data_IF_507272857439
#
_entry.id   IF_507272857439
#
_cell.length_a   1.000
_cell.length_b   1.000
_cell.length_c   1.000
_cell.angle_alpha   90.00
_cell.angle_beta   90.00
_cell.angle_gamma   90.00
#
_symmetry.space_group_name_H-M   'P 1'
#
loop_
_entity.id
_entity.type
_entity.pdbx_description
1 polymer ?
#
# COMPACT_ATOMS: atom_id res chain seq x y z
N UNK A 1 11.18 3.53 7.29
CA UNK A 1 10.76 4.34 6.21
C UNK A 1 9.89 3.96 4.81
N UNK A 2 8.31 4.67 4.76
CA UNK A 2 7.54 4.12 3.97
C UNK A 2 7.41 4.76 2.75
N UNK A 3 6.99 3.91 1.84
CA UNK A 3 7.54 4.08 0.27
C UNK A 3 6.13 4.17 -0.40
N UNK A 4 5.97 5.59 -0.58
CA UNK A 4 4.24 6.05 -1.30
C UNK A 4 4.63 6.23 -2.72
N UNK A 5 3.95 5.85 -3.69
CA UNK A 5 3.59 6.36 -5.43
C UNK A 5 2.14 6.29 -5.50
N UNK A 6 1.83 6.83 -6.49
CA UNK A 6 0.74 6.84 -7.27
C UNK A 6 0.96 6.55 -8.89
N UNK A 7 -0.33 6.75 -9.71
CA UNK A 7 -0.84 7.47 -10.83
C UNK A 7 -1.54 8.24 -10.86
N UNK A 8 -1.56 9.39 -12.20
CA UNK A 8 -2.16 11.06 -11.84
C UNK A 8 -3.29 10.81 -11.52
N UNK A 9 -4.35 9.97 -11.48
CA UNK A 9 -5.61 9.59 -10.84
C UNK A 9 -5.18 9.61 -8.76
N UNK A 10 -4.50 9.51 -8.34
CA UNK A 10 -3.79 9.49 -7.36
C UNK A 10 -3.22 10.27 -6.65
N UNK A 11 -2.63 11.36 -7.50
CA UNK A 11 -1.33 12.35 -7.24
C UNK A 11 -2.07 13.27 -5.92
N UNK A 12 -3.24 13.72 -6.38
CA UNK A 12 -3.43 14.82 -5.28
C UNK A 12 -3.55 14.29 -3.73
N UNK A 13 -4.62 12.46 -4.17
CA UNK A 13 -4.50 12.46 -2.26
C UNK A 13 -2.84 11.65 -1.95
N UNK A 14 -1.95 11.57 -2.85
CA UNK A 14 -0.80 10.82 -2.41
C UNK A 14 -0.05 12.28 -1.74
N UNK A 15 -0.47 13.78 -1.92
CA UNK A 15 0.01 15.17 -1.45
C UNK A 15 -0.63 15.30 -0.01
N UNK A 16 -1.85 14.56 0.01
CA UNK A 16 -2.70 14.91 0.97
C UNK A 16 -2.17 13.72 2.03
N UNK A 17 -1.72 12.35 1.69
CA UNK A 17 -0.88 11.60 2.73
C UNK A 17 0.31 11.94 3.12
N UNK A 18 1.33 12.64 2.20
CA UNK A 18 2.53 12.81 2.62
C UNK A 18 2.11 13.92 3.48
N UNK A 19 1.58 14.90 3.74
CA UNK A 19 1.55 16.06 4.31
C UNK A 19 1.21 15.44 5.68
N UNK A 20 0.21 14.25 6.00
CA UNK A 20 -0.27 13.58 7.21
C UNK A 20 0.68 12.92 7.47
N UNK A 21 1.97 12.29 6.88
CA UNK A 21 3.06 11.55 7.00
C UNK A 21 3.97 12.48 7.84
N UNK A 22 4.15 13.67 7.29
CA UNK A 22 5.44 14.89 7.67
C UNK A 22 4.85 15.06 9.17
N UNK A 23 3.32 15.47 9.46
CA UNK A 23 2.45 15.89 10.55
C UNK A 23 2.85 14.72 11.92
N UNK A 24 2.86 13.05 11.44
CA UNK A 24 3.12 12.59 12.43
C UNK A 24 4.41 12.41 12.03
N UNK A 25 5.44 12.87 12.28
CA UNK A 25 6.82 13.02 11.75
C UNK A 25 7.75 11.24 11.54
N UNK A 26 6.70 10.81 10.14
CA UNK A 26 7.25 9.38 9.52
C UNK A 26 8.18 9.77 8.26
N UNK A 27 9.16 9.30 8.60
CA UNK A 27 9.87 9.38 7.05
C UNK A 27 9.23 8.37 5.78
N UNK A 28 9.10 9.16 4.85
CA UNK A 28 8.88 8.80 3.53
C UNK A 28 9.69 8.56 2.03
N UNK A 29 9.63 7.90 1.30
CA UNK A 29 10.35 8.08 0.31
C UNK A 29 9.20 7.94 -1.08
N UNK A 30 9.06 9.14 -2.04
CA UNK A 30 8.28 9.02 -2.94
C UNK A 30 8.64 8.75 -4.31
N UNK A 31 7.62 7.60 -4.95
CA UNK A 31 8.15 7.02 -5.93
C UNK A 31 8.13 7.44 -7.27
N UNK A 32 6.84 8.47 -7.23
CA UNK A 32 6.06 9.05 -8.25
C UNK A 32 4.39 8.43 -8.44
N UNK A 33 3.34 8.87 -8.83
CA UNK A 33 4.45 10.36 -10.16
C UNK A 33 4.52 11.37 -9.66
N UNK A 34 4.82 12.69 -10.04
CA UNK A 34 4.86 13.89 -9.52
C UNK A 34 4.40 14.79 -10.62
N UNK A 35 3.27 14.48 -11.47
CA UNK A 35 2.59 15.38 -11.49
C UNK A 35 1.08 14.40 -12.26
N UNK A 36 -0.16 15.57 -12.50
CA UNK A 36 -1.41 15.05 -12.86
C UNK A 36 -1.44 14.61 -14.07
N UNK A 37 -0.28 14.43 -15.22
CA UNK A 37 -0.12 14.32 -16.37
C UNK A 37 -0.43 12.59 -16.34
N UNK A 38 -1.01 11.91 -17.94
CA UNK A 38 -1.31 10.90 -17.65
C UNK A 38 -0.49 9.55 -17.66
N UNK A 39 -0.06 8.56 -16.93
CA UNK A 39 0.71 7.63 -16.86
C UNK A 39 0.66 6.53 -15.85
N UNK A 40 1.13 5.69 -16.49
CA UNK A 40 0.71 3.87 -16.20
C UNK A 40 0.79 3.26 -14.84
N UNK A 41 -0.02 3.21 -14.30
CA UNK A 41 0.02 2.62 -12.84
C UNK A 41 0.92 1.58 -12.30
N UNK A 42 1.21 0.70 -13.43
CA UNK A 42 2.24 -0.57 -13.00
C UNK A 42 3.58 0.16 -12.47
N UNK A 43 3.79 0.87 -13.42
CA UNK A 43 4.98 1.17 -13.29
C UNK A 43 5.48 2.27 -11.87
N UNK A 44 4.67 2.77 -11.12
CA UNK A 44 4.29 2.98 -9.58
C UNK A 44 4.45 2.09 -8.75
N UNK A 45 3.37 1.05 -9.28
CA UNK A 45 2.90 -0.13 -8.68
C UNK A 45 4.10 -1.13 -8.09
N UNK A 46 5.16 -0.89 -9.01
CA UNK A 46 6.03 -2.09 -9.36
C UNK A 46 6.96 -1.26 -8.14
N UNK A 47 7.38 -0.05 -8.59
CA UNK A 47 8.49 1.03 -8.02
C UNK A 47 8.59 0.45 -6.58
N UNK A 48 7.29 1.23 -6.23
CA UNK A 48 7.01 0.60 -4.39
C UNK A 48 7.10 -0.66 -4.52
N UNK A 49 7.04 -1.71 -4.68
CA UNK A 49 6.61 -3.24 -4.53
C UNK A 49 8.08 -3.58 -4.37
N UNK A 50 9.00 -3.35 -5.60
CA UNK A 50 10.38 -3.84 -4.89
C UNK A 50 10.89 -2.67 -4.14
N UNK A 51 10.93 -1.67 -3.38
CA UNK A 51 11.40 -1.07 -2.23
C UNK A 51 11.19 -1.98 -1.62
N UNK A 52 10.17 -2.22 -0.63
CA UNK A 52 9.54 -2.88 0.33
C UNK A 52 9.64 -4.57 0.01
N UNK A 53 9.75 -5.21 -1.04
CA UNK A 53 10.10 -6.49 -1.31
C UNK A 53 11.73 -6.55 -0.71
N UNK A 54 12.51 -5.75 -1.49
CA UNK A 54 13.83 -5.45 -1.09
C UNK A 54 14.40 -5.54 0.34
N UNK A 55 13.55 -5.26 1.59
CA UNK A 55 13.82 -4.04 2.36
C UNK A 55 14.06 -2.88 2.79
N UNK A 56 14.14 -1.95 1.79
CA UNK A 56 14.77 -0.35 1.82
C UNK A 56 13.41 0.39 2.61
N UNK A 57 12.22 -0.34 2.24
CA UNK A 57 10.85 0.20 3.01
C UNK A 57 10.53 -0.82 3.45
N UNK A 58 9.93 -0.50 4.93
CA UNK A 58 8.76 -1.29 5.80
C UNK A 58 7.87 -1.64 5.21
N UNK A 59 7.09 -0.74 4.53
CA UNK A 59 5.75 -0.65 4.41
C UNK A 59 5.36 0.04 3.07
N UNK A 60 4.35 0.13 2.56
CA UNK A 60 4.22 1.44 0.91
C UNK A 60 3.27 1.21 0.73
N UNK A 61 2.44 2.59 0.38
CA UNK A 61 1.32 3.32 -0.21
C UNK A 61 1.35 3.47 -1.06
N UNK A 62 -0.09 2.26 -1.85
CA UNK A 62 -0.23 2.79 -2.91
C UNK A 62 -1.45 3.75 -3.50
N UNK A 63 -1.77 4.28 -4.64
CA UNK A 63 -2.80 5.48 -4.67
C UNK A 63 -3.14 5.27 -6.18
N UNK A 64 -4.27 4.90 -6.94
CA UNK A 64 -4.54 5.15 -8.11
C UNK A 64 -5.82 5.67 -7.95
N UNK A 65 -6.83 5.68 -9.34
CA UNK A 65 -8.43 6.01 -9.28
C UNK A 65 -9.15 5.06 -8.47
N UNK A 66 -8.77 3.51 -8.83
CA UNK A 66 -9.57 2.76 -7.91
C UNK A 66 -9.30 2.40 -6.64
N UNK A 67 -7.87 1.97 -6.79
CA UNK A 67 -6.74 1.75 -5.94
C UNK A 67 -6.55 0.05 -6.63
N UNK A 68 -7.18 -0.66 -7.62
CA UNK A 68 -7.49 -1.86 -7.81
C UNK A 68 -6.18 -2.42 -8.73
N UNK A 69 -5.90 -1.49 -9.57
CA UNK A 69 -4.87 -1.98 -10.88
C UNK A 69 -3.57 -1.59 -10.23
N UNK A 70 -3.20 -0.66 -9.09
CA UNK A 70 -2.13 -0.73 -8.82
C UNK A 70 -1.62 -1.59 -7.80
N UNK A 71 -2.91 -2.41 -6.61
CA UNK A 71 -2.45 -3.17 -5.65
C UNK A 71 -2.11 -4.68 -6.61
N UNK A 72 -3.17 -5.20 -7.88
CA UNK A 72 -2.44 -5.98 -8.92
C UNK A 72 -0.93 -6.06 -8.88
N UNK A 73 -0.77 -4.79 -9.57
CA UNK A 73 0.21 -4.53 -10.17
C UNK A 73 1.84 -4.97 -8.77
N UNK A 74 1.35 -4.33 -7.87
CA UNK A 74 2.32 -4.63 -6.94
C UNK A 74 2.40 -5.96 -6.85
N UNK A 75 0.90 -6.95 -6.66
CA UNK A 75 0.81 -8.62 -5.89
C UNK A 75 1.48 -9.23 -7.01
N UNK A 76 2.05 -9.12 -8.33
CA UNK A 76 3.02 -9.17 -9.06
C UNK A 76 4.67 -9.69 -9.00
N UNK A 77 4.87 -8.57 -7.74
CA UNK A 77 6.17 -8.69 -7.03
C UNK A 77 6.14 -9.48 -5.68
N UNK A 78 7.43 -10.82 -5.89
CA UNK A 78 7.53 -11.65 -5.05
C UNK A 78 7.43 -11.52 -3.27
N UNK A 79 7.46 -11.54 -2.47
CA UNK A 79 7.16 -10.84 -1.21
C UNK A 79 6.62 -9.92 -0.59
N UNK A 80 5.26 -9.77 -1.72
CA UNK A 80 4.40 -8.58 -1.43
C UNK A 80 3.06 -9.26 -1.43
N UNK A 81 2.01 -8.76 -0.15
CA UNK A 81 0.95 -8.67 -0.18
C UNK A 81 0.62 -6.71 -0.23
N UNK A 82 0.04 -6.84 -0.76
CA UNK A 82 -0.96 -5.34 -0.98
C UNK A 82 -2.30 -5.74 -0.90
N UNK A 83 -2.91 -4.64 -0.04
CA UNK A 83 -4.30 -4.87 0.25
C UNK A 83 -5.17 -3.66 -0.38
N UNK A 84 -6.33 -4.16 -0.71
CA UNK A 84 -6.84 -2.70 -1.41
C UNK A 84 -7.91 -2.93 -0.28
N UNK A 85 -7.91 -1.59 0.45
CA UNK A 85 -9.07 -1.29 1.52
C UNK A 85 -9.62 0.04 1.47
N UNK A 86 -10.59 -0.19 1.47
CA UNK A 86 -11.57 1.56 1.48
C UNK A 86 -12.50 1.79 2.50
N UNK A 87 -11.85 1.02 3.87
CA UNK A 87 -12.63 1.26 5.19
C UNK A 87 -11.62 0.94 6.20
N UNK A 88 -11.79 1.62 7.29
CA UNK A 88 -10.97 1.00 8.30
C UNK A 88 -10.95 -0.03 9.13
N UNK A 89 -11.56 -1.07 9.13
CA UNK A 89 -11.86 -2.18 9.53
C UNK A 89 -10.92 -3.23 8.54
N UNK A 90 -11.23 -3.26 7.01
CA UNK A 90 -10.29 -4.03 6.54
C UNK A 90 -8.69 -3.50 6.69
N UNK A 91 -8.36 -2.38 6.56
CA UNK A 91 -7.35 -1.82 6.87
C UNK A 91 -6.50 -2.55 8.34
N UNK A 92 -7.10 -2.70 9.11
CA UNK A 92 -6.99 -3.21 10.51
C UNK A 92 -6.75 -4.83 10.48
N UNK A 93 -7.85 -5.57 9.74
CA UNK A 93 -7.66 -6.65 9.70
C UNK A 93 -6.57 -7.09 7.91
N UNK A 94 -6.51 -6.41 7.91
CA UNK A 94 -5.57 -6.81 6.42
C UNK A 94 -3.65 -6.59 7.48
N UNK A 95 -3.59 -5.99 8.31
CA UNK A 95 -2.47 -5.84 8.87
C UNK A 95 -2.12 -7.35 10.38
N UNK A 96 -3.30 -7.35 10.68
CA UNK A 96 -3.79 -8.47 11.95
C UNK A 96 -3.41 -9.58 11.11
N UNK A 97 -4.06 -10.23 10.02
CA UNK A 97 -4.55 -11.59 9.87
C UNK A 97 -3.58 -11.70 8.03
N UNK A 98 -3.30 -10.60 7.34
CA UNK A 98 -2.76 -11.17 6.67
C UNK A 98 -0.96 -10.31 6.33
N UNK A 99 -0.83 -9.80 7.35
CA UNK A 99 1.02 -9.16 7.37
C UNK A 99 0.64 -8.44 6.33
N UNK A 100 -0.23 -7.26 5.45
CA UNK A 100 -0.02 -7.19 4.54
C UNK A 100 0.75 -5.70 4.43
N UNK A 101 2.22 -5.47 3.27
CA UNK A 101 3.42 -4.99 3.58
C UNK A 101 2.75 -3.40 2.56
N UNK A 102 1.20 -3.34 1.45
CA UNK A 102 1.53 -2.29 1.08
C UNK A 102 -0.49 -2.24 1.44
N UNK A 103 -0.37 -0.77 1.00
CA UNK A 103 -1.82 -0.55 1.43
C UNK A 103 -2.05 0.15 -0.05
N UNK A 104 -3.16 0.02 -0.62
CA UNK A 104 -3.36 0.66 -2.32
C UNK A 104 -4.92 0.82 -1.59
N UNK A 105 -5.07 2.53 -2.25
CA UNK A 105 -6.61 3.17 -1.90
C UNK A 105 -7.16 3.62 -3.09
N UNK A 106 -8.17 4.03 -3.43
CA UNK A 106 -8.81 4.72 -4.45
C UNK A 106 -9.12 5.96 -4.54
N UNK A 107 -8.51 6.87 -5.44
CA UNK A 107 -8.77 8.30 -5.12
C UNK A 107 -9.80 9.23 -5.45
N UNK A 108 -10.64 8.38 -6.30
CA UNK A 108 -12.16 8.47 -7.13
C UNK A 108 -13.15 7.87 -5.96
N UNK A 109 -12.80 6.88 -5.05
CA UNK A 109 -13.69 6.29 -4.44
C UNK A 109 -13.58 7.22 -2.72
N UNK A 110 -12.41 7.47 -2.54
CA UNK A 110 -12.65 7.54 -0.63
C UNK A 110 -12.57 9.05 -0.67
N UNK A 111 -13.04 9.72 0.27
CA UNK A 111 -12.63 10.98 0.37
C UNK A 111 -11.41 10.78 1.11
N UNK A 112 -10.74 12.50 1.32
CA UNK A 112 -9.49 12.33 2.32
C UNK A 112 -9.36 12.21 3.45
N UNK A 113 -10.36 12.47 4.29
CA UNK A 113 -10.53 12.02 5.51
C UNK A 113 -10.58 10.87 5.99
N UNK A 114 -11.26 10.15 5.37
CA UNK A 114 -11.22 8.60 5.24
C UNK A 114 -9.92 7.75 4.99
N UNK A 115 -9.33 8.47 3.95
CA UNK A 115 -8.26 7.76 3.27
C UNK A 115 -7.03 8.24 4.59
N UNK A 116 -7.03 9.01 5.14
CA UNK A 116 -5.99 9.26 6.32
C UNK A 116 -6.54 8.53 7.60
N UNK A 117 -7.41 8.11 7.77
CA UNK A 117 -7.58 7.20 8.68
C UNK A 117 -7.57 5.65 8.52
N UNK A 118 -7.70 5.49 7.15
CA UNK A 118 -7.09 4.10 6.54
C UNK A 118 -5.80 3.61 6.90
N UNK A 119 -4.85 4.69 6.53
CA UNK A 119 -3.80 5.19 6.55
C UNK A 119 -2.53 4.99 8.28
N UNK A 120 -3.60 5.57 8.99
CA UNK A 120 -3.13 5.49 10.42
C UNK A 120 -3.31 4.46 11.04
N UNK A 121 -4.54 3.38 10.55
CA UNK A 121 -4.92 2.05 11.25
C UNK A 121 -3.67 1.21 10.03
N UNK A 122 -3.71 1.39 8.95
CA UNK A 122 -2.70 0.61 8.43
C UNK A 122 -1.30 0.44 9.35
N UNK A 123 -0.81 1.73 9.43
CA UNK A 123 0.45 1.97 9.95
C UNK A 123 1.11 1.32 11.61
N UNK A 124 -0.23 1.82 11.99
CA UNK A 124 -0.16 1.40 13.93
C UNK A 124 -0.52 0.08 14.17
N UNK A 125 -1.31 -0.45 13.15
CA UNK A 125 -1.70 -1.97 13.58
C UNK A 125 -1.20 -3.30 13.17
N UNK A 126 -0.58 -4.12 14.17
CA UNK A 126 0.94 -5.08 14.51
C UNK A 126 0.03 -6.38 13.48
N UNK A 127 0.78 -7.53 13.28
CA UNK A 127 0.59 -8.23 12.87
C UNK A 127 0.33 -9.81 13.93
N UNK A 128 -0.82 -10.45 14.26
CA UNK A 128 -1.29 -11.09 15.29
C UNK A 128 -0.36 -12.42 15.28
N UNK A 129 0.00 -13.11 14.38
CA UNK A 129 1.27 -14.02 13.95
C UNK A 129 -0.07 -15.59 14.59
N UNK A 130 0.76 -16.45 15.05
CA UNK A 130 -0.48 -17.64 15.40
C UNK A 130 -1.01 -18.17 14.15
N UNK A 131 -1.58 -19.03 14.28
CA UNK A 131 -3.09 -19.17 12.98
C UNK A 131 -2.31 -18.62 11.80
N UNK A 132 -2.22 -17.46 11.79
CA UNK A 132 -2.47 -16.55 10.91
C UNK A 132 -0.91 -16.57 9.47
N UNK A 133 0.28 -16.68 10.71
CA UNK A 133 1.67 -17.37 9.97
C UNK A 133 1.04 -18.31 9.25
N UNK A 134 1.03 -19.31 9.70
CA UNK A 134 0.79 -20.42 9.00
C UNK A 134 -0.47 -20.68 7.48
N UNK A 135 -1.08 -19.44 7.78
CA UNK A 135 -1.89 -19.62 5.98
C UNK A 135 -1.06 -18.10 5.44
N UNK A 136 -0.51 -17.22 5.97
CA UNK A 136 0.43 -16.34 5.28
C UNK A 136 1.28 -17.70 4.32
N UNK A 137 1.97 -18.35 5.26
CA UNK A 137 2.83 -19.14 4.26
C UNK A 137 2.46 -20.11 3.61
N UNK A 138 0.77 -20.56 3.38
CA UNK A 138 0.60 -20.70 2.12
C UNK A 138 0.36 -19.74 0.98
N UNK A 139 0.27 -18.66 1.12
CA UNK A 139 0.02 -18.30 0.53
C UNK A 139 1.49 -17.84 -0.51
N UNK A 140 2.75 -17.98 0.16
CA UNK A 140 3.72 -18.00 -0.18
C UNK A 140 4.21 -18.94 -0.93
N UNK A 141 3.67 -20.34 -0.40
CA UNK A 141 4.28 -21.53 -1.34
C UNK A 141 3.19 -21.51 -2.45
N UNK A 142 2.36 -20.42 -2.61
CA UNK A 142 1.75 -20.46 -4.50
C UNK A 142 2.93 -19.35 -5.00
N UNK A 143 2.81 -18.66 -4.70
CA UNK A 143 4.05 -17.73 -5.07
C UNK A 143 4.80 -18.33 -5.38
N UNK A 144 5.47 -19.01 -4.99
CA UNK A 144 6.66 -19.84 -4.77
C UNK A 144 6.61 -21.39 -6.27
N UNK A 145 5.52 -21.62 -5.95
CA UNK A 145 5.17 -22.60 -7.08
C UNK A 145 4.66 -21.99 -8.44
N UNK A 146 4.31 -20.81 -8.73
CA UNK A 146 3.91 -20.03 -9.74
C UNK A 146 5.42 -19.45 -10.24
#
# INVERSE_FOLDING_TARGET
>A
MIAIGCDHGGFALKQEVMRHLDELGLAYRDFGTYSEESCDYPIYGEAVARAVAAGECERGILICGTGIGISISANKVKGIRAALCGDCYSAEMTRRHNDANILAMGARVLGPGLALKIVDTFLSTEFEGGRHARRIALISDIENRG
#
